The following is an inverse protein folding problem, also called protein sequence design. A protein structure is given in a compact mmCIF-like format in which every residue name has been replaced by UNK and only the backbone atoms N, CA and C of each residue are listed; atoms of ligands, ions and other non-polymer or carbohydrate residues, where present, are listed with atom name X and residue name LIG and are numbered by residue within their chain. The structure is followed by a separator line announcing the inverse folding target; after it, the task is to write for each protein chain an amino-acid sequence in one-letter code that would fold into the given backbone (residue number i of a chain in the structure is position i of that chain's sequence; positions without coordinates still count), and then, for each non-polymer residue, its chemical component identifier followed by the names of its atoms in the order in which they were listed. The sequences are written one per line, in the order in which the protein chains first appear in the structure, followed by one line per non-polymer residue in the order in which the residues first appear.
data_IF_847817385788
#
_entry.id   IF_847817385788
#
_cell.length_a   1.000
_cell.length_b   1.000
_cell.length_c   1.000
_cell.angle_alpha   90.00
_cell.angle_beta   90.00
_cell.angle_gamma   90.00
#
_symmetry.space_group_name_H-M   'P 1'
#
loop_
_entity.id
_entity.type
_entity.pdbx_description
1 polymer ?
#
# COMPACT_ATOMS: atom_id res chain seq x y z
N UNK A 1 30.13 -42.73 36.63
CA UNK A 1 28.60 -42.83 36.38
C UNK A 1 27.82 -41.49 36.63
N UNK A 2 27.37 -40.95 35.49
CA UNK A 2 25.58 -40.49 36.06
C UNK A 2 25.63 -39.21 36.51
N UNK A 3 24.96 -37.59 36.01
CA UNK A 3 24.42 -37.61 34.87
C UNK A 3 23.37 -36.33 35.03
N UNK A 4 23.00 -35.37 34.54
CA UNK A 4 21.86 -34.50 34.43
C UNK A 4 20.99 -34.10 35.46
N UNK A 5 21.14 -32.83 35.76
CA UNK A 5 19.93 -32.27 36.23
C UNK A 5 20.03 -30.87 35.10
N UNK A 6 19.39 -30.44 34.24
CA UNK A 6 20.27 -29.40 33.06
C UNK A 6 18.84 -28.39 33.89
N UNK A 7 19.28 -27.07 33.89
CA UNK A 7 18.57 -25.82 33.15
C UNK A 7 16.77 -25.78 33.40
N UNK A 8 16.20 -25.57 34.93
CA UNK A 8 14.75 -25.22 34.76
C UNK A 8 14.84 -23.72 34.27
N UNK A 9 13.84 -23.86 33.39
CA UNK A 9 13.43 -22.64 32.63
C UNK A 9 13.18 -21.45 31.89
N UNK A 10 13.80 -21.71 30.90
CA UNK A 10 14.21 -20.58 29.71
C UNK A 10 12.77 -20.61 28.60
N UNK A 11 11.88 -20.09 29.18
CA UNK A 11 11.06 -19.13 28.05
C UNK A 11 10.31 -20.17 26.96
N UNK A 12 8.78 -20.29 27.84
CA UNK A 12 7.79 -20.62 26.94
C UNK A 12 7.30 -19.54 26.30
N UNK A 13 8.15 -18.48 25.05
CA UNK A 13 6.98 -17.26 24.22
C UNK A 13 6.97 -18.50 23.18
N UNK A 14 5.76 -19.21 23.16
CA UNK A 14 4.80 -20.10 22.35
C UNK A 14 4.34 -18.68 21.58
N UNK A 15 4.83 -18.20 20.47
CA UNK A 15 4.26 -17.74 19.29
C UNK A 15 2.51 -18.47 18.57
N UNK A 16 2.17 -17.70 19.35
CA UNK A 16 0.37 -18.73 19.23
C UNK A 16 0.68 -17.75 17.32
N UNK A 17 0.31 -18.86 16.54
CA UNK A 17 0.41 -18.75 15.00
C UNK A 17 -1.00 -18.53 15.04
N UNK A 18 -1.97 -17.67 15.03
CA UNK A 18 -3.09 -17.61 14.71
C UNK A 18 -3.43 -17.74 13.08
N UNK A 19 -3.54 -19.22 12.47
CA UNK A 19 -4.17 -19.14 11.15
C UNK A 19 -5.26 -18.25 10.98
N UNK A 20 -5.11 -17.65 9.92
CA UNK A 20 -6.30 -16.54 9.81
C UNK A 20 -7.34 -17.54 8.54
N UNK A 21 -8.91 -17.33 8.44
CA UNK A 21 -9.17 -18.06 7.65
C UNK A 21 -9.33 -17.38 6.12
N UNK A 22 -8.93 -17.86 5.27
CA UNK A 22 -8.79 -17.67 3.41
C UNK A 22 -10.09 -16.51 3.52
N UNK A 23 -9.27 -15.28 2.82
CA UNK A 23 -10.44 -14.19 2.51
C UNK A 23 -10.65 -13.17 4.17
N UNK A 24 -10.35 -13.51 5.06
CA UNK A 24 -9.84 -12.28 6.34
C UNK A 24 -9.10 -11.49 5.85
N UNK A 25 -9.97 -10.21 5.87
CA UNK A 25 -9.30 -8.91 5.75
C UNK A 25 -8.73 -8.47 7.41
N UNK A 26 -7.41 -7.94 6.97
CA UNK A 26 -6.58 -7.17 7.90
C UNK A 26 -6.06 -6.15 7.84
N UNK A 27 -5.73 -5.44 8.97
CA UNK A 27 -5.05 -4.05 8.80
C UNK A 27 -3.25 -4.85 8.55
N UNK A 28 -3.04 -3.46 7.41
CA UNK A 28 -1.18 -4.37 7.20
C UNK A 28 -0.37 -2.76 7.11
N UNK A 29 1.06 -3.11 7.66
CA UNK A 29 1.53 -1.63 7.60
C UNK A 29 1.67 -0.97 6.12
N UNK A 30 1.39 0.38 6.36
CA UNK A 30 1.81 0.75 4.90
C UNK A 30 2.93 0.57 4.22
N UNK A 31 4.28 1.13 5.21
CA UNK A 31 5.35 0.34 4.76
C UNK A 31 5.71 -0.64 4.00
N UNK A 32 4.45 -1.93 4.34
CA UNK A 32 5.02 -3.46 4.14
C UNK A 32 5.38 -2.88 2.42
N UNK A 33 6.42 -3.65 1.95
CA UNK A 33 7.23 -3.45 0.89
C UNK A 33 6.18 -3.60 -0.70
N UNK A 34 5.05 -4.57 -0.40
CA UNK A 34 3.88 -5.11 -1.12
C UNK A 34 2.54 -3.77 -1.11
N UNK A 35 2.51 -3.32 -0.10
CA UNK A 35 1.50 -2.37 -0.22
C UNK A 35 2.41 -1.09 -1.01
N UNK A 36 3.30 -0.99 -0.90
CA UNK A 36 4.35 0.56 -1.81
C UNK A 36 3.96 -0.09 -2.68
N UNK A 37 4.22 -1.26 -3.21
CA UNK A 37 3.96 -1.28 -4.91
C UNK A 37 2.81 -1.58 -5.57
N UNK A 38 1.60 -1.84 -4.62
CA UNK A 38 0.32 -2.18 -4.85
C UNK A 38 0.25 -0.22 -5.48
N UNK A 39 0.45 0.50 -4.18
CA UNK A 39 0.20 1.93 -4.04
C UNK A 39 0.90 2.81 -5.09
N UNK A 40 1.75 2.53 -5.42
CA UNK A 40 2.16 2.96 -6.79
C UNK A 40 2.18 2.45 -8.04
N UNK A 41 1.68 1.78 -8.14
CA UNK A 41 0.67 0.82 -8.76
C UNK A 41 -0.24 1.36 -9.73
N UNK A 42 -1.52 1.34 -8.50
CA UNK A 42 -2.46 2.44 -8.42
C UNK A 42 -2.35 4.45 -8.53
N UNK A 43 -1.15 4.85 -8.06
CA UNK A 43 -1.07 6.28 -8.45
C UNK A 43 -0.69 6.18 -9.76
N UNK A 44 -0.45 5.85 -10.08
CA UNK A 44 0.50 5.28 -11.45
C UNK A 44 -0.47 5.32 -12.80
N UNK A 45 -1.94 5.05 -12.40
CA UNK A 45 -2.65 4.30 -13.16
C UNK A 45 -3.60 5.33 -13.47
N UNK A 46 -4.10 6.17 -11.74
CA UNK A 46 -4.69 7.51 -11.57
C UNK A 46 -4.21 8.23 -12.46
N UNK A 47 -2.87 8.96 -12.28
CA UNK A 47 -2.11 9.76 -12.95
C UNK A 47 -2.31 9.03 -14.58
N UNK A 48 -1.98 8.55 -15.12
CA UNK A 48 -2.57 8.29 -16.22
C UNK A 48 -3.55 8.44 -16.79
N UNK A 49 -5.17 7.98 -16.47
CA UNK A 49 -6.33 7.73 -16.36
C UNK A 49 -6.80 9.63 -15.85
N UNK A 50 -6.18 10.02 -14.98
CA UNK A 50 -6.84 11.37 -14.44
C UNK A 50 -6.65 12.42 -15.40
N UNK A 51 -7.41 13.85 -16.15
CA UNK A 51 -7.58 14.66 -16.75
C UNK A 51 -6.73 15.55 -16.65
N UNK A 52 -6.37 15.87 -15.40
CA UNK A 52 -5.23 17.51 -14.89
C UNK A 52 -3.92 16.98 -16.05
N UNK A 53 -3.36 18.35 -16.02
CA UNK A 53 -2.09 17.80 -17.19
C UNK A 53 -1.03 17.48 -16.07
N UNK A 54 -1.14 17.77 -14.76
CA UNK A 54 -0.31 17.48 -13.52
C UNK A 54 -0.20 16.17 -13.15
N UNK A 55 0.85 15.72 -12.42
CA UNK A 55 1.16 14.49 -12.17
C UNK A 55 0.43 13.79 -10.08
N UNK A 56 -0.18 13.30 -9.79
CA UNK A 56 -0.01 13.66 -7.90
C UNK A 56 0.89 12.34 -7.32
N UNK A 57 1.01 12.60 -6.10
CA UNK A 57 1.80 12.01 -5.65
C UNK A 57 0.53 11.51 -4.08
N UNK A 58 0.99 10.10 -3.95
CA UNK A 58 0.43 9.79 -2.42
C UNK A 58 1.23 10.21 -1.24
N UNK A 59 0.43 11.14 -0.57
CA UNK A 59 1.30 11.82 0.92
C UNK A 59 0.52 11.26 2.14
N UNK A 60 -0.11 10.65 2.45
CA UNK A 60 -0.32 9.56 3.48
C UNK A 60 -1.35 8.52 3.30
N UNK A 61 -1.36 8.01 4.30
CA UNK A 61 -2.19 6.44 4.59
C UNK A 61 -2.67 6.65 5.40
N UNK A 62 -4.55 6.20 4.98
CA UNK A 62 -5.44 6.41 6.47
C UNK A 62 -5.86 5.23 6.85
N UNK A 63 -5.77 4.02 5.93
CA UNK A 63 -5.80 2.87 6.07
C UNK A 63 -5.80 1.99 5.24
N UNK A 64 -5.19 0.52 5.36
CA UNK A 64 -4.28 -0.20 4.42
C UNK A 64 -5.10 -1.81 5.20
N UNK A 65 -5.84 -2.41 4.44
CA UNK A 65 -6.13 -4.07 4.60
C UNK A 65 -6.12 -4.55 3.53
N UNK A 66 -5.81 -5.86 4.01
CA UNK A 66 -5.77 -6.94 2.87
C UNK A 66 -6.19 -8.06 3.18
N UNK A 67 -6.73 -8.44 1.64
CA UNK A 67 -7.19 -10.09 1.56
C UNK A 67 -6.39 -11.31 1.24
N UNK A 68 -5.86 -12.44 1.47
CA UNK A 68 -5.66 -13.06 1.03
C UNK A 68 -6.99 -14.34 0.42
N UNK A 69 -7.06 -13.71 -1.27
CA UNK A 69 -7.98 -14.56 -1.46
C UNK A 69 -7.34 -15.34 -2.68
N UNK A 70 -5.88 -16.31 -2.80
CA UNK A 70 -5.01 -16.41 -3.88
C UNK A 70 -4.67 -15.78 -4.58
N UNK A 71 -4.16 -14.80 -3.75
CA UNK A 71 -3.52 -13.45 -4.50
C UNK A 71 -3.81 -12.46 -3.08
N UNK A 72 -3.10 -11.05 -2.97
CA UNK A 72 -3.27 -10.09 -2.28
C UNK A 72 -4.09 -9.39 -2.75
N UNK A 73 -5.45 -8.55 -2.05
CA UNK A 73 -6.30 -7.89 -2.22
C UNK A 73 -6.37 -6.63 -1.67
N UNK A 74 -5.31 -5.60 -2.14
CA UNK A 74 -5.24 -4.14 -1.23
C UNK A 74 -6.25 -3.19 -1.34
N UNK A 75 -7.06 -2.95 -0.06
CA UNK A 75 -7.80 -2.05 0.09
C UNK A 75 -6.94 -0.53 0.79
N UNK A 76 -6.55 0.61 0.08
CA UNK A 76 -6.12 1.22 0.76
C UNK A 76 -6.77 2.79 0.26
N UNK A 77 -6.88 3.69 1.33
CA UNK A 77 -7.38 4.75 1.57
C UNK A 77 -6.07 5.74 2.13
N UNK A 78 -6.00 6.85 0.87
CA UNK A 78 -5.04 7.07 1.17
C UNK A 78 -5.35 8.81 0.63
N UNK A 79 -4.23 9.61 0.77
CA UNK A 79 -4.34 11.07 0.31
C UNK A 79 -3.79 11.19 -0.95
N UNK A 80 -4.13 12.20 -1.62
CA UNK A 80 -3.35 12.33 -3.04
C UNK A 80 -2.87 13.56 -3.35
N UNK A 81 -2.44 14.20 -3.57
CA UNK A 81 -1.87 15.52 -3.63
C UNK A 81 -1.34 16.02 -4.87
N UNK A 82 -1.90 16.88 -5.50
CA UNK A 82 -1.70 17.65 -7.06
C UNK A 82 0.20 18.04 -6.65
N UNK A 83 1.05 17.98 -7.95
CA UNK A 83 2.39 18.41 -7.78
C UNK A 83 2.51 19.68 -8.98
N UNK A 84 3.77 20.18 -9.06
CA UNK A 84 4.08 20.54 -10.18
C UNK A 84 4.81 20.48 -11.28
N UNK A 85 4.81 18.71 -11.61
CA UNK A 85 5.07 18.19 -12.28
C UNK A 85 4.33 17.89 -13.44
N UNK A 86 4.48 17.84 -14.98
CA UNK A 86 3.74 17.48 -15.64
C UNK A 86 4.31 15.88 -16.03
N UNK A 87 2.70 15.61 -16.60
CA UNK A 87 2.90 14.20 -17.67
C UNK A 87 3.15 14.08 -18.43
N UNK A 88 4.08 13.24 -19.01
CA UNK A 88 5.01 13.05 -20.14
C UNK A 88 6.63 14.32 -20.29
N UNK A 89 6.61 14.75 -18.83
CA UNK A 89 7.80 15.61 -18.47
C UNK A 89 8.63 14.53 -18.53
N UNK A 90 10.15 15.03 -18.90
CA UNK A 90 11.42 13.57 -18.74
C UNK A 90 12.09 13.76 -16.86
N UNK A 91 11.34 14.56 -16.28
CA UNK A 91 11.25 14.53 -14.22
C UNK A 91 11.22 13.48 -14.46
N UNK A 92 12.18 13.02 -13.13
CA UNK A 92 11.86 11.67 -12.33
C UNK A 92 10.38 11.78 -11.42
N UNK A 93 9.68 10.67 -11.79
CA UNK A 93 8.30 11.01 -11.19
C UNK A 93 8.78 11.07 -9.81
N UNK A 94 10.10 10.22 -9.09
CA UNK A 94 10.58 10.47 -7.77
C UNK A 94 10.36 12.08 -7.35
N UNK A 95 10.89 13.00 -8.18
CA UNK A 95 11.14 13.82 -7.56
C UNK A 95 10.01 15.06 -7.46
N UNK A 96 8.88 14.83 -7.77
CA UNK A 96 7.99 15.57 -7.59
C UNK A 96 6.95 15.80 -6.41
N UNK A 97 7.69 16.74 -5.89
CA UNK A 97 6.61 17.12 -4.97
C UNK A 97 5.13 17.47 -4.57
N UNK A 98 4.56 16.98 -3.45
CA UNK A 98 3.30 18.02 -3.56
C UNK A 98 3.32 19.43 -3.42
N UNK A 99 1.94 19.74 -3.64
CA UNK A 99 2.02 21.60 -3.72
C UNK A 99 1.43 21.69 -2.35
N UNK A 100 2.51 22.54 -2.19
CA UNK A 100 2.16 23.42 -0.56
C UNK A 100 1.30 24.63 -0.95
N UNK A 101 -0.30 24.57 -1.58
CA UNK A 101 -0.92 25.42 -2.33
C UNK A 101 -2.17 25.41 -1.35
N UNK A 102 -2.71 26.35 -0.41
CA UNK A 102 -3.91 25.92 0.02
C UNK A 102 -5.54 26.10 -0.47
N UNK A 103 -5.12 26.35 -1.80
CA UNK A 103 -6.11 26.15 -2.81
C UNK A 103 -6.01 25.02 -3.85
N UNK A 104 -4.66 24.30 -3.70
CA UNK A 104 -5.01 22.87 -4.20
C UNK A 104 -4.99 21.85 -2.85
N UNK A 105 -6.20 22.06 -2.95
CA UNK A 105 -7.09 20.51 -2.06
C UNK A 105 -6.58 19.46 -2.00
N UNK A 106 -5.92 18.32 -0.73
CA UNK A 106 -6.31 16.87 -1.09
C UNK A 106 -7.32 16.09 -1.84
N UNK A 107 -6.89 15.47 -2.26
CA UNK A 107 -7.87 14.77 -2.54
C UNK A 107 -8.03 13.33 -1.58
N UNK A 108 -8.89 12.71 -1.26
CA UNK A 108 -8.94 11.54 -0.67
C UNK A 108 -9.67 10.01 -1.30
N UNK A 109 -8.51 9.54 -1.44
CA UNK A 109 -8.89 8.22 -2.57
C UNK A 109 -9.33 7.36 -1.96
N UNK A 110 -9.99 5.97 -2.62
CA UNK A 110 -9.65 4.34 -2.09
C UNK A 110 -9.41 3.42 -3.68
N UNK A 111 -8.24 2.93 -3.03
CA UNK A 111 -7.46 2.25 -4.30
C UNK A 111 -7.77 1.17 -3.67
N UNK A 112 -8.25 0.01 -5.01
CA UNK A 112 -8.50 -1.62 -4.58
C UNK A 112 -7.44 -2.16 -5.57
N UNK A 113 -6.16 -2.98 -4.95
CA UNK A 113 -5.61 -3.71 -6.34
C UNK A 113 -5.27 -4.46 -5.86
N UNK A 114 -5.72 -5.66 -6.80
CA UNK A 114 -5.28 -7.24 -6.82
C UNK A 114 -3.69 -7.60 -7.28
N UNK A 115 -3.33 -8.22 -6.22
CA UNK A 115 -1.72 -8.15 -6.26
C UNK A 115 -1.51 -10.31 -6.72
N UNK A 116 -0.83 -10.42 -7.69
CA UNK A 116 -0.09 -11.66 -7.48
C UNK A 116 1.14 -11.75 -7.83
N UNK A 117 2.11 -11.22 -6.87
CA UNK A 117 3.74 -11.16 -6.64
C UNK A 117 4.54 -12.44 -7.67
N UNK A 118 4.11 -13.83 -7.19
CA UNK A 118 4.47 -14.72 -7.78
C UNK A 118 4.49 -15.15 -9.76
N UNK A 119 3.25 -13.83 -10.17
CA UNK A 119 3.15 -13.77 -11.85
C UNK A 119 3.46 -12.41 -11.70
N UNK A 120 4.13 -11.31 -11.03
CA UNK A 120 4.83 -10.21 -11.38
C UNK A 120 3.13 -9.25 -12.22
N UNK A 121 2.06 -9.49 -11.43
CA UNK A 121 0.51 -9.25 -12.27
C UNK A 121 0.04 -8.39 -10.94
N UNK A 122 -0.52 -7.40 -11.28
CA UNK A 122 -1.20 -6.45 -10.73
C UNK A 122 -2.37 -5.72 -11.34
N UNK A 123 -3.68 -5.52 -11.11
CA UNK A 123 -4.71 -5.40 -11.47
C UNK A 123 -5.61 -4.23 -10.61
N UNK A 124 -6.00 -2.90 -11.06
CA UNK A 124 -6.29 -2.00 -10.31
C UNK A 124 -8.07 -2.25 -10.63
N UNK A 125 -8.89 -2.85 -9.24
CA UNK A 125 -9.88 -2.90 -9.32
C UNK A 125 -10.87 -1.67 -8.72
N UNK A 126 -10.67 -0.50 -7.96
CA UNK A 126 -10.98 0.30 -8.17
C UNK A 126 -9.99 1.98 -7.71
N UNK A 127 -10.62 2.70 -8.26
CA UNK A 127 -9.73 3.86 -7.97
C UNK A 127 -10.96 5.44 -7.87
N UNK A 128 -11.56 5.63 -6.97
CA UNK A 128 -12.07 6.67 -6.11
C UNK A 128 -11.70 7.37 -5.44
N UNK A 129 -12.23 8.83 -6.37
CA UNK A 129 -11.44 10.31 -4.98
C UNK A 129 -12.20 11.05 -4.58
N UNK A 130 -12.18 11.56 -4.22
CA UNK A 130 -13.48 13.01 -3.50
C UNK A 130 -12.18 13.89 -3.13
N UNK A 131 -12.94 15.19 -2.87
CA UNK A 131 -12.39 16.13 -2.72
C UNK A 131 -12.09 16.24 -1.02
#
# INVERSE_FOLDING_TARGET
MTGILQFLCTLLFSSLVVALPPGAVVDVDSNNHEVQACASFALGSFNEFNKDPHLYVITKFFSVKMANIGGGEYNMEVEVRKTKCLKGSKADPSSCNALIDPEAKPLRCNFVVLSTPWKDMRTLIQSSCAP
#
